data_IF_129892305683
#
_entry.id   IF_129892305683
#
_cell.length_a   1.000
_cell.length_b   1.000
_cell.length_c   1.000
_cell.angle_alpha   90.00
_cell.angle_beta   90.00
_cell.angle_gamma   90.00
#
_symmetry.space_group_name_H-M   'P 1'
#
loop_
_entity.id
_entity.type
_entity.pdbx_description
1 polymer ?
#
# COMPACT_ATOMS: atom_id res chain seq x y z
N UNK A 1 -45.74 -34.91 -28.62
CA UNK A 1 -47.27 -35.72 -28.16
C UNK A 1 -46.88 -35.68 -26.39
N UNK A 2 -47.95 -34.87 -26.04
CA UNK A 2 -48.75 -35.47 -24.46
C UNK A 2 -47.58 -35.35 -23.76
N UNK A 3 -47.34 -33.84 -23.32
CA UNK A 3 -48.76 -32.90 -22.19
C UNK A 3 -49.14 -34.10 -20.99
N UNK A 4 -48.74 -33.76 -20.03
CA UNK A 4 -49.66 -33.76 -18.76
C UNK A 4 -49.28 -33.28 -17.30
N UNK A 5 -49.06 -32.04 -17.20
CA UNK A 5 -50.54 -31.35 -16.24
C UNK A 5 -50.56 -32.38 -15.09
N UNK A 6 -49.78 -31.96 -13.86
CA UNK A 6 -50.83 -32.34 -12.72
C UNK A 6 -50.33 -31.34 -11.62
N UNK A 7 -51.32 -30.89 -11.08
CA UNK A 7 -51.26 -29.68 -10.16
C UNK A 7 -51.45 -30.33 -8.86
N UNK A 8 -51.50 -29.80 -8.21
CA UNK A 8 -52.21 -29.40 -6.54
C UNK A 8 -51.09 -29.65 -5.83
N UNK A 9 -51.21 -29.58 -4.66
CA UNK A 9 -51.79 -28.50 -3.87
C UNK A 9 -51.10 -28.14 -2.65
N UNK A 10 -51.17 -26.72 -2.15
CA UNK A 10 -51.82 -26.12 -0.51
C UNK A 10 -51.16 -26.90 0.45
N UNK A 11 -50.67 -25.53 1.45
CA UNK A 11 -51.09 -26.05 2.92
C UNK A 11 -50.38 -25.74 3.79
N UNK A 12 -49.57 -24.95 4.43
CA UNK A 12 -49.37 -24.60 5.70
C UNK A 12 -48.59 -23.64 6.10
N UNK A 13 -48.30 -22.88 6.20
CA UNK A 13 -48.25 -21.63 7.09
C UNK A 13 -47.85 -22.11 9.05
N UNK A 14 -46.38 -21.92 9.16
CA UNK A 14 -45.90 -21.39 10.56
C UNK A 14 -45.15 -20.78 10.18
N UNK A 15 -45.48 -19.82 10.66
CA UNK A 15 -44.10 -18.58 11.22
C UNK A 15 -42.99 -19.35 12.23
N UNK A 16 -41.64 -18.90 11.79
CA UNK A 16 -40.89 -19.17 13.20
C UNK A 16 -40.13 -17.37 12.36
N UNK A 17 -40.44 -16.28 12.94
CA UNK A 17 -39.41 -15.55 13.32
C UNK A 17 -38.04 -15.77 13.93
N UNK A 18 -37.51 -16.01 13.29
CA UNK A 18 -35.76 -15.93 13.72
C UNK A 18 -35.13 -15.14 13.43
N UNK A 19 -35.24 -14.23 14.38
CA UNK A 19 -34.33 -13.09 13.58
C UNK A 19 -32.72 -13.91 13.83
N UNK A 20 -32.38 -14.14 12.81
CA UNK A 20 -30.80 -14.13 12.97
C UNK A 20 -30.19 -12.64 12.64
N UNK A 21 -29.86 -12.10 13.95
CA UNK A 21 -29.32 -11.32 13.99
C UNK A 21 -27.85 -11.87 13.38
N UNK A 22 -27.42 -11.86 11.98
CA UNK A 22 -26.26 -11.95 11.29
C UNK A 22 -25.36 -10.90 11.61
N UNK A 23 -25.00 -10.73 12.79
CA UNK A 23 -23.61 -10.12 13.45
C UNK A 23 -22.75 -10.36 12.64
N UNK A 24 -22.78 -9.78 11.60
CA UNK A 24 -21.56 -9.72 10.42
C UNK A 24 -20.19 -8.93 11.10
N UNK A 25 -19.41 -9.55 11.93
CA UNK A 25 -18.44 -9.28 12.32
C UNK A 25 -17.85 -8.82 11.12
N UNK A 26 -18.09 -7.39 10.65
CA UNK A 26 -16.83 -6.59 9.93
C UNK A 26 -15.82 -6.67 11.18
N UNK A 27 -14.81 -7.93 10.69
CA UNK A 27 -13.05 -7.47 10.96
C UNK A 27 -13.34 -6.72 10.62
N UNK A 28 -12.67 -5.35 10.66
CA UNK A 28 -12.36 -3.76 10.75
C UNK A 28 -10.60 -4.39 10.05
N UNK A 29 -10.38 -4.98 9.20
CA UNK A 29 -9.12 -4.77 9.26
C UNK A 29 -8.01 -3.79 9.51
N UNK A 30 -7.91 -3.29 10.92
CA UNK A 30 -7.35 -2.42 10.86
C UNK A 30 -6.05 -2.13 10.32
N UNK A 31 -5.93 -0.92 9.07
CA UNK A 31 -4.99 -1.11 8.47
C UNK A 31 -3.83 -0.77 9.23
N UNK A 32 -2.69 -1.22 8.87
CA UNK A 32 -1.50 -1.27 9.58
C UNK A 32 -1.10 0.23 9.67
N UNK A 33 -0.79 0.74 11.42
CA UNK A 33 -0.04 2.07 11.13
C UNK A 33 1.49 2.32 10.55
N UNK A 34 1.26 3.38 10.45
CA UNK A 34 2.19 3.40 9.49
C UNK A 34 3.90 3.19 10.32
N UNK A 35 4.19 2.70 11.12
CA UNK A 35 5.41 2.53 11.66
C UNK A 35 5.24 0.86 11.77
N UNK A 36 4.19 0.58 11.81
CA UNK A 36 4.06 -0.84 11.50
C UNK A 36 4.45 -1.38 10.22
N UNK A 37 3.94 -0.88 8.85
CA UNK A 37 4.15 -0.79 7.72
C UNK A 37 5.44 -0.76 7.74
N UNK A 38 6.28 0.11 8.01
CA UNK A 38 7.86 0.54 7.96
C UNK A 38 8.52 -0.91 8.39
N UNK A 39 8.01 -1.73 9.54
CA UNK A 39 8.86 -2.84 10.31
C UNK A 39 8.17 -3.81 9.32
N UNK A 40 7.20 -4.16 8.92
CA UNK A 40 7.05 -5.08 7.84
C UNK A 40 7.98 -5.16 6.35
N UNK A 41 7.61 -4.05 5.82
CA UNK A 41 8.61 -3.43 4.82
C UNK A 41 10.20 -3.93 5.04
N UNK A 42 10.74 -3.32 6.49
CA UNK A 42 11.99 -3.84 6.58
C UNK A 42 12.29 -5.17 6.98
N UNK A 43 11.29 -5.96 7.35
CA UNK A 43 11.18 -7.69 7.40
C UNK A 43 11.21 -8.07 6.40
N UNK A 44 10.15 -7.56 5.47
CA UNK A 44 10.40 -7.86 3.73
C UNK A 44 11.60 -8.09 3.05
N UNK A 45 12.24 -6.30 2.89
CA UNK A 45 13.92 -6.58 2.24
C UNK A 45 14.87 -7.14 3.37
N UNK A 46 15.07 -7.21 4.57
CA UNK A 46 16.08 -8.33 5.23
C UNK A 46 15.72 -9.66 4.79
N UNK A 47 14.74 -10.41 4.26
CA UNK A 47 14.59 -11.52 3.77
C UNK A 47 14.60 -11.96 2.53
N UNK A 48 14.26 -10.55 1.06
CA UNK A 48 14.29 -10.97 -0.15
C UNK A 48 15.63 -10.05 -0.64
N UNK A 49 16.49 -9.64 0.28
CA UNK A 49 17.66 -9.04 -0.05
C UNK A 49 18.75 -9.74 0.50
N UNK A 50 18.62 -10.16 2.39
CA UNK A 50 19.55 -10.86 2.49
C UNK A 50 20.11 -9.85 3.47
N UNK A 51 19.46 -8.78 4.11
CA UNK A 51 20.04 -7.43 4.50
C UNK A 51 20.95 -8.24 5.98
N UNK A 52 22.06 -7.90 6.56
CA UNK A 52 22.22 -7.43 7.70
C UNK A 52 21.61 -7.00 8.61
N UNK A 53 21.76 -7.15 9.95
CA UNK A 53 21.06 -7.00 11.27
C UNK A 53 20.71 -5.14 10.93
N UNK A 54 22.44 -4.36 11.15
CA UNK A 54 22.47 -3.26 10.99
C UNK A 54 21.91 -2.29 9.71
N UNK A 55 21.93 -3.04 8.54
CA UNK A 55 20.99 -2.74 7.55
C UNK A 55 19.93 -2.47 7.18
N UNK A 56 19.22 -3.16 8.32
CA UNK A 56 17.88 -3.97 8.73
C UNK A 56 16.94 -2.29 9.89
N UNK A 57 18.50 -2.33 10.47
CA UNK A 57 17.87 -1.07 11.45
C UNK A 57 18.18 -0.12 10.73
N UNK A 58 18.60 0.29 9.43
CA UNK A 58 18.95 1.42 8.89
C UNK A 58 17.52 1.75 7.77
N UNK A 59 17.11 0.72 7.04
CA UNK A 59 15.73 0.57 6.59
C UNK A 59 14.47 0.60 7.62
N UNK A 60 14.56 0.40 8.49
CA UNK A 60 13.57 0.26 9.16
C UNK A 60 13.06 2.00 10.17
N UNK A 61 14.46 2.72 10.50
CA UNK A 61 14.58 4.00 10.96
C UNK A 61 14.37 4.72 9.89
N UNK A 62 14.96 4.66 8.51
CA UNK A 62 14.75 5.72 7.22
C UNK A 62 12.96 5.24 7.09
N UNK A 63 12.72 4.68 6.71
CA UNK A 63 10.95 4.68 6.45
C UNK A 63 10.37 5.02 7.80
N UNK A 64 10.60 4.60 9.17
CA UNK A 64 9.99 5.57 10.42
C UNK A 64 9.74 7.10 10.23
N UNK A 65 10.91 7.70 9.48
CA UNK A 65 10.98 8.90 9.49
C UNK A 65 10.36 9.45 8.32
N UNK A 66 10.42 8.68 7.34
CA UNK A 66 10.38 9.39 5.99
C UNK A 66 9.01 9.33 5.46
N UNK A 67 8.49 8.35 6.26
CA UNK A 67 6.95 7.91 5.48
C UNK A 67 6.15 9.22 6.43
N UNK A 68 6.46 9.02 7.80
CA UNK A 68 5.48 10.21 8.24
C UNK A 68 5.81 11.53 7.75
N UNK A 69 6.88 11.52 7.51
CA UNK A 69 6.80 13.32 7.03
C UNK A 69 6.38 13.38 5.66
N UNK A 70 6.26 12.39 5.25
CA UNK A 70 5.62 12.55 3.61
C UNK A 70 4.19 12.23 3.94
N UNK A 71 3.62 12.02 4.81
CA UNK A 71 2.10 11.94 4.71
C UNK A 71 1.83 13.20 5.74
N UNK A 72 3.03 13.71 6.09
CA UNK A 72 2.84 15.18 6.72
C UNK A 72 2.64 16.34 6.21
N UNK A 73 3.64 15.79 4.95
CA UNK A 73 3.78 17.37 3.60
C UNK A 73 2.43 17.15 2.89
N UNK A 74 2.03 16.25 2.62
CA UNK A 74 0.65 15.52 1.99
C UNK A 74 -0.83 16.39 2.93
N UNK A 75 -0.75 16.01 3.95
CA UNK A 75 -1.63 16.63 4.77
C UNK A 75 -1.68 17.99 4.82
N UNK A 76 -0.50 18.88 4.84
CA UNK A 76 -0.41 20.53 4.82
C UNK A 76 -0.64 20.51 3.47
N UNK A 77 -1.03 19.85 1.98
CA UNK A 77 -1.13 20.13 0.61
C UNK A 77 -3.21 20.03 0.73
N UNK A 78 -3.22 19.10 1.73
CA UNK A 78 -4.97 18.93 1.66
C UNK A 78 -5.52 20.20 2.64
N UNK A 79 -4.87 20.51 3.68
CA UNK A 79 -5.35 22.03 4.40
C UNK A 79 -5.87 23.10 3.55
N UNK A 80 -4.43 22.96 2.59
CA UNK A 80 -4.04 24.23 2.05
C UNK A 80 -5.55 24.19 0.75
N UNK A 81 -5.91 23.64 1.00
CA UNK A 81 -7.22 22.66 0.00
C UNK A 81 -6.81 22.52 -1.72
N UNK A 82 -5.32 22.52 -1.55
CA UNK A 82 -4.57 21.92 -3.12
C UNK A 82 -5.28 20.84 -3.94
N UNK A 83 -6.26 21.28 -4.78
CA UNK A 83 -6.92 20.07 -6.22
C UNK A 83 -5.87 19.68 -6.69
N UNK A 84 -4.76 19.86 -7.45
CA UNK A 84 -3.64 19.63 -8.54
C UNK A 84 -3.08 18.21 -7.39
N UNK A 85 -3.47 17.50 -8.02
CA UNK A 85 -3.15 15.61 -8.16
C UNK A 85 -1.59 15.60 -8.16
N UNK A 86 -1.30 16.46 -9.06
CA UNK A 86 0.43 16.11 -9.74
C UNK A 86 1.38 16.55 -8.17
N UNK A 87 0.94 17.56 -7.11
CA UNK A 87 1.28 18.45 -6.22
C UNK A 87 1.94 16.94 -5.11
N UNK A 88 0.22 16.11 -5.12
CA UNK A 88 1.02 14.95 -4.24
C UNK A 88 1.32 14.24 -4.85
N UNK A 89 1.64 13.92 -6.22
CA UNK A 89 2.66 13.09 -6.51
C UNK A 89 3.84 13.59 -6.54
N UNK A 90 4.22 14.69 -6.63
CA UNK A 90 5.60 15.11 -6.51
C UNK A 90 6.39 14.89 -5.02
N UNK A 91 5.38 15.26 -4.24
CA UNK A 91 5.45 15.00 -2.40
C UNK A 91 5.88 13.28 -2.72
N UNK A 92 4.97 12.27 -2.81
CA UNK A 92 5.66 10.69 -3.05
C UNK A 92 6.81 10.97 -3.54
N UNK A 93 6.78 11.04 -5.03
CA UNK A 93 8.13 10.96 -5.75
C UNK A 93 9.29 11.83 -4.80
N UNK A 94 9.40 13.00 -4.25
CA UNK A 94 10.75 13.37 -3.64
C UNK A 94 10.74 12.53 -2.65
N UNK A 95 9.91 11.76 -1.88
CA UNK A 95 10.25 10.80 -0.31
C UNK A 95 10.44 9.81 -1.06
N UNK A 96 10.60 9.01 -2.31
CA UNK A 96 10.77 7.99 -2.26
C UNK A 96 12.04 8.30 -3.21
N UNK A 97 12.30 9.09 -3.72
CA UNK A 97 13.72 9.41 -4.16
C UNK A 97 14.70 9.48 -3.07
N UNK A 98 14.38 10.04 -1.77
CA UNK A 98 14.66 10.09 -0.39
C UNK A 98 15.95 8.90 0.05
N UNK A 99 14.72 7.85 0.14
CA UNK A 99 14.34 7.12 0.88
C UNK A 99 15.17 6.21 0.04
N UNK A 100 15.27 5.38 -1.68
CA UNK A 100 15.98 4.79 -2.21
C UNK A 100 17.71 5.42 -2.54
N UNK A 101 17.64 6.75 -2.11
CA UNK A 101 18.84 7.57 -2.05
C UNK A 101 20.10 6.85 -0.51
N UNK A 102 19.12 6.65 0.30
CA UNK A 102 19.74 5.96 1.91
C UNK A 102 20.16 4.71 1.40
N UNK A 103 18.83 3.84 0.76
CA UNK A 103 19.39 2.60 0.68
C UNK A 103 20.40 2.33 -0.65
N UNK A 104 20.70 3.22 -1.36
CA UNK A 104 21.71 2.96 -2.04
C UNK A 104 22.88 3.16 -1.17
N UNK A 105 22.98 3.61 -0.16
CA UNK A 105 24.72 3.87 0.60
C UNK A 105 24.19 2.67 1.13
N UNK A 106 23.65 1.96 2.06
CA UNK A 106 23.74 0.75 2.94
C UNK A 106 23.62 -0.38 2.14
N UNK A 107 23.12 -0.30 1.28
CA UNK A 107 23.03 -2.12 0.44
C UNK A 107 24.27 -1.89 -0.15
N UNK A 108 24.60 -3.28 -0.54
CA UNK A 108 26.17 -3.69 -1.41
C UNK A 108 25.58 -3.97 -2.63
N UNK A 109 26.71 -3.88 -3.82
CA UNK A 109 26.03 -3.76 -5.10
C UNK A 109 24.83 -4.85 -5.65
N UNK A 110 25.48 -6.12 -5.08
CA UNK A 110 24.11 -7.44 -5.62
C UNK A 110 22.72 -7.06 -4.77
N UNK A 111 22.51 -6.35 -3.40
CA UNK A 111 21.01 -5.91 -2.67
C UNK A 111 20.70 -4.96 -3.51
N UNK A 112 21.71 -4.06 -4.19
CA UNK A 112 20.65 -2.73 -4.71
C UNK A 112 20.30 -3.56 -6.20
N UNK A 113 21.40 -4.36 -6.85
CA UNK A 113 20.79 -4.79 -8.29
C UNK A 113 19.16 -5.65 -7.87
N UNK A 114 19.33 -6.42 -6.73
CA UNK A 114 18.02 -6.92 -6.29
C UNK A 114 17.03 -6.43 -5.99
N UNK A 115 16.90 -5.39 -5.07
CA UNK A 115 16.32 -4.18 -4.68
C UNK A 115 15.34 -3.88 -5.88
N UNK A 116 16.50 -3.36 -7.18
CA UNK A 116 15.62 -2.46 -8.39
C UNK A 116 14.82 -3.74 -9.30
N UNK A 117 15.09 -4.87 -9.02
CA UNK A 117 14.55 -6.04 -9.41
C UNK A 117 12.97 -6.37 -9.11
N UNK A 118 13.41 -5.87 -7.50
CA UNK A 118 11.88 -6.21 -6.86
C UNK A 118 11.04 -5.47 -7.36
N UNK A 119 10.81 -4.44 -8.47
CA UNK A 119 10.22 -3.15 -8.79
C UNK A 119 10.43 -1.86 -8.51
N UNK A 120 11.42 -1.71 -7.58
CA UNK A 120 12.02 -0.51 -7.36
C UNK A 120 12.74 0.49 -8.36
N UNK A 121 13.53 -0.25 -9.44
CA UNK A 121 14.00 0.02 -10.97
C UNK A 121 12.66 0.77 -11.57
N UNK A 122 11.71 -0.11 -11.82
CA UNK A 122 10.47 0.17 -12.62
C UNK A 122 9.64 1.86 -12.06
N UNK A 123 9.57 2.04 -10.69
CA UNK A 123 9.52 2.98 -10.10
C UNK A 123 9.78 4.25 -10.48
N UNK A 124 11.90 3.88 -10.06
CA UNK A 124 12.34 4.95 -10.21
C UNK A 124 12.22 5.64 -11.44
N UNK A 125 12.30 4.68 -12.23
CA UNK A 125 12.05 5.46 -14.03
C UNK A 125 10.85 5.97 -14.23
N UNK A 126 10.03 5.68 -13.81
CA UNK A 126 8.70 6.44 -13.43
C UNK A 126 8.71 7.69 -12.89
N UNK A 127 9.59 7.60 -11.90
CA UNK A 127 9.60 9.14 -10.88
C UNK A 127 10.07 10.26 -12.01
N UNK A 128 11.57 9.49 -13.07
CA UNK A 128 12.41 10.31 -13.70
C UNK A 128 11.78 10.90 -14.38
N UNK A 129 10.65 9.83 -15.28
CA UNK A 129 10.06 10.58 -16.28
C UNK A 129 8.89 11.21 -16.16
N UNK A 130 8.37 11.61 -15.07
CA UNK A 130 7.14 12.50 -14.50
C UNK A 130 8.06 14.06 -14.44
N UNK A 131 9.42 13.83 -12.97
CA UNK A 131 10.20 15.05 -13.15
C UNK A 131 10.73 15.71 -14.96
N UNK A 132 10.75 14.88 -15.69
CA UNK A 132 11.07 15.59 -17.24
C UNK A 132 10.34 16.25 -17.79
N UNK A 133 8.78 15.81 -17.51
CA UNK A 133 7.32 16.30 -18.20
C UNK A 133 7.24 17.28 -17.16
N UNK A 134 7.57 17.61 -15.85
CA UNK A 134 7.45 18.82 -15.59
C UNK A 134 8.65 19.91 -15.64
N UNK A 135 9.45 19.37 -15.79
CA UNK A 135 10.35 20.62 -16.53
C UNK A 135 10.50 21.26 -17.37
N UNK A 136 9.85 20.30 -18.72
CA UNK A 136 9.76 20.71 -19.90
C UNK A 136 8.67 21.46 -20.88
N UNK A 137 7.79 21.58 -19.71
CA UNK A 137 6.54 22.47 -19.69
C UNK A 137 7.00 24.20 -19.01
#
# INVERSE_FOLDING_TARGET
MKLKIFMMAVSSVLMFMGVCVDASAQQQQETPDIYEQAEMEADRLQRVLDLEDWQVFYVDSTLKHDLPAMIAESEQLRAAKVANVSMYQEVRDKWWDQIDATYKKIFTQEQWAAYLKQGAGKAQKARAKRREKAQGK
#
